data_IF_867737527633
#
_entry.id   IF_867737527633
#
_cell.length_a   1.000
_cell.length_b   1.000
_cell.length_c   1.000
_cell.angle_alpha   90.00
_cell.angle_beta   90.00
_cell.angle_gamma   90.00
#
_symmetry.space_group_name_H-M   'P 1'
#
loop_
_entity.id
_entity.type
_entity.pdbx_description
1 polymer ?
#
# COMPACT_ATOMS: atom_id res chain seq x y z
N UNK A 1 8.18 17.17 14.67
CA UNK A 1 7.69 15.94 14.50
C UNK A 1 7.84 14.34 14.64
N UNK A 2 7.31 13.45 14.86
CA UNK A 2 7.47 12.42 15.14
C UNK A 2 7.92 11.38 14.04
N UNK A 3 8.80 10.63 13.14
CA UNK A 3 9.51 9.47 12.81
C UNK A 3 8.03 8.71 12.87
N UNK A 4 8.00 8.34 13.74
CA UNK A 4 6.63 7.52 13.89
C UNK A 4 4.99 7.96 13.24
N UNK A 5 4.80 9.14 13.37
CA UNK A 5 3.49 9.76 12.62
C UNK A 5 4.04 9.51 11.48
N UNK A 6 4.87 9.94 10.81
CA UNK A 6 5.32 10.52 9.19
C UNK A 6 5.11 8.89 8.78
N UNK A 7 5.61 7.41 9.37
CA UNK A 7 5.52 6.60 9.05
C UNK A 7 4.28 6.03 8.97
N UNK A 8 3.61 6.16 9.65
CA UNK A 8 2.38 5.94 9.68
C UNK A 8 1.34 6.27 8.86
N UNK A 9 1.27 7.76 8.33
CA UNK A 9 0.81 8.68 7.68
C UNK A 9 1.05 8.20 6.64
N UNK A 10 2.33 7.83 5.89
CA UNK A 10 3.11 7.07 4.55
C UNK A 10 1.99 6.03 3.90
N UNK A 11 2.26 5.26 5.56
CA UNK A 11 1.35 3.51 4.92
C UNK A 11 -0.11 3.82 4.70
N UNK A 12 -0.84 4.74 5.11
CA UNK A 12 -2.17 4.69 4.73
C UNK A 12 -1.97 5.54 3.37
N UNK A 13 -1.66 6.66 3.03
CA UNK A 13 -1.35 6.92 2.20
C UNK A 13 -1.06 6.51 0.99
N UNK A 14 -0.35 5.18 1.17
CA UNK A 14 0.54 4.43 -0.19
C UNK A 14 -0.95 3.37 -0.65
N UNK A 15 -2.03 3.38 0.81
CA UNK A 15 -3.00 2.43 0.13
C UNK A 15 -3.97 3.54 -0.04
N UNK A 16 -3.84 4.39 -0.09
CA UNK A 16 -5.11 5.31 -0.36
C UNK A 16 -6.57 5.33 0.20
N UNK A 17 -6.15 5.10 1.74
CA UNK A 17 -7.06 4.61 3.04
C UNK A 17 -7.14 5.95 3.95
N UNK A 18 -8.35 6.25 4.62
CA UNK A 18 -8.12 7.25 5.66
C UNK A 18 -7.48 6.41 7.01
N UNK A 19 -6.51 7.75 7.98
CA UNK A 19 -6.46 7.00 9.36
C UNK A 19 -7.07 6.48 10.24
N UNK A 20 -8.33 6.52 9.64
CA UNK A 20 -9.73 6.09 10.46
C UNK A 20 -9.99 3.98 9.73
N UNK A 21 -9.21 4.37 8.69
CA UNK A 21 -9.67 2.97 7.78
C UNK A 21 -9.71 1.82 8.62
N UNK A 22 -10.66 0.91 8.31
CA UNK A 22 -11.01 -0.61 9.12
C UNK A 22 -10.21 -1.31 8.42
N UNK A 23 -9.68 -2.92 9.45
CA UNK A 23 -9.07 -3.14 8.80
C UNK A 23 -9.51 -3.88 7.39
N UNK A 24 -10.60 -4.21 7.00
CA UNK A 24 -11.34 -4.76 5.57
C UNK A 24 -11.35 -3.75 4.83
N UNK A 25 -10.73 -2.50 5.12
CA UNK A 25 -10.83 -1.51 4.39
C UNK A 25 -9.26 -1.54 3.50
N UNK A 26 -8.68 -1.71 4.53
CA UNK A 26 -7.20 -1.94 4.12
C UNK A 26 -6.66 -2.97 3.64
N UNK A 27 -7.03 -4.28 3.81
CA UNK A 27 -7.20 -5.47 2.94
C UNK A 27 -7.37 -5.35 1.48
N UNK A 28 -8.66 -4.41 1.54
CA UNK A 28 -9.27 -4.59 -0.25
C UNK A 28 -8.65 -3.64 -0.73
N UNK A 29 -7.89 -2.01 -0.48
CA UNK A 29 -6.96 -1.22 -0.75
C UNK A 29 -5.63 -1.89 -1.34
N UNK A 30 -4.93 -3.15 -0.33
CA UNK A 30 -4.28 -3.45 -0.69
C UNK A 30 -4.27 -4.40 -1.99
N UNK A 31 -5.65 -5.38 -1.96
CA UNK A 31 -5.62 -5.98 -2.79
C UNK A 31 -6.03 -5.35 -4.41
N UNK A 32 -7.11 -4.16 -3.96
CA UNK A 32 -6.66 -3.13 -5.17
C UNK A 32 -5.66 -2.98 -5.76
N UNK A 33 -4.86 -2.58 -4.81
CA UNK A 33 -3.31 -2.43 -5.87
C UNK A 33 -2.40 -3.69 -6.44
N UNK A 34 -2.77 -4.38 -5.47
CA UNK A 34 -1.77 -5.42 -5.80
C UNK A 34 -2.21 -6.35 -7.21
N UNK A 35 -3.09 -6.02 -6.99
CA UNK A 35 -3.78 -6.50 -8.76
C UNK A 35 -3.81 -5.37 -9.43
N UNK A 36 -3.61 -4.40 -9.44
CA UNK A 36 -3.55 -3.39 -10.70
C UNK A 36 -1.93 -3.28 -11.17
N UNK A 37 -1.17 -3.12 -10.09
CA UNK A 37 0.41 -3.35 -10.09
C UNK A 37 1.26 -4.98 -10.08
N UNK A 38 0.26 -5.77 -10.30
CA UNK A 38 1.18 -7.21 -10.13
C UNK A 38 2.35 -7.46 -11.32
N UNK A 39 2.88 -7.94 -10.54
CA UNK A 39 4.32 -8.37 -11.93
C UNK A 39 3.83 -9.27 -13.06
N UNK A 40 2.81 -10.03 -12.63
CA UNK A 40 2.10 -10.56 -13.80
C UNK A 40 1.03 -9.70 -15.18
N UNK A 41 0.57 -8.45 -14.56
CA UNK A 41 0.14 -7.91 -15.56
C UNK A 41 0.62 -6.74 -15.81
N UNK A 42 1.69 -6.66 -15.48
CA UNK A 42 2.93 -5.52 -15.67
C UNK A 42 4.19 -6.04 -15.37
N UNK A 43 4.51 -6.69 -16.76
CA UNK A 43 6.28 -7.41 -16.65
C UNK A 43 6.95 -6.37 -17.15
N UNK A 44 8.03 -6.45 -16.50
CA UNK A 44 9.39 -5.22 -16.92
C UNK A 44 9.24 -4.00 -16.33
N UNK A 45 7.73 -3.58 -15.82
CA UNK A 45 7.75 -2.44 -15.22
C UNK A 45 8.19 -2.27 -13.60
N UNK A 46 8.93 -1.42 -13.46
CA UNK A 46 9.53 -1.11 -12.05
C UNK A 46 8.69 -0.48 -11.28
N UNK A 47 8.16 0.20 -11.71
CA UNK A 47 7.13 1.21 -11.07
C UNK A 47 6.08 0.86 -10.68
N UNK A 48 5.11 -0.36 -10.99
CA UNK A 48 4.40 -1.26 -10.85
C UNK A 48 4.57 -2.56 -9.75
N UNK A 49 6.07 -3.03 -9.88
CA UNK A 49 7.04 -3.56 -8.96
C UNK A 49 6.62 -3.01 -7.44
N UNK A 50 7.22 -1.74 -7.53
CA UNK A 50 7.65 -0.70 -6.25
C UNK A 50 6.36 -0.36 -5.89
N UNK A 51 5.26 -0.36 -6.28
CA UNK A 51 4.19 -0.06 -5.90
C UNK A 51 3.74 -1.26 -5.36
N UNK A 52 3.62 -2.28 -5.54
CA UNK A 52 3.44 -3.42 -5.04
C UNK A 52 4.05 -3.79 -4.38
N UNK A 53 5.09 -3.94 -3.72
CA UNK A 53 6.03 -3.86 -2.88
C UNK A 53 6.05 -3.01 -1.30
N UNK A 54 5.48 -1.63 -2.02
CA UNK A 54 5.09 -0.55 -0.64
C UNK A 54 3.94 -0.91 -0.14
N UNK A 55 2.69 -1.12 -0.60
CA UNK A 55 1.43 -1.50 -0.56
C UNK A 55 1.50 -3.23 0.13
N UNK A 56 2.33 -3.64 -0.26
CA UNK A 56 2.40 -4.92 0.59
C UNK A 56 3.32 -4.74 1.96
N UNK A 57 3.92 -3.62 1.94
CA UNK A 57 4.35 -3.43 3.45
C UNK A 57 3.64 -2.97 4.27
N UNK A 58 2.68 -1.99 3.20
CA UNK A 58 1.99 -0.99 4.37
C UNK A 58 0.86 -1.84 5.08
N UNK A 59 0.61 -2.94 3.91
CA UNK A 59 -0.63 -4.01 4.43
C UNK A 59 -0.23 -5.05 5.71
N UNK A 60 1.66 -5.14 5.58
CA UNK A 60 1.93 -5.88 6.80
C UNK A 60 2.06 -5.04 8.15
N UNK A 61 2.16 -3.94 8.35
CA UNK A 61 2.88 -2.96 9.14
C UNK A 61 1.27 -2.76 9.61
N UNK A 62 0.26 -2.03 8.99
CA UNK A 62 -1.34 -2.06 9.14
C UNK A 62 -1.92 -3.06 9.69
#
# INVERSE_FOLDING_TARGET
MSTKDWADKDYYKILGVSKDAKPEEIKKAFRKIARDNHPDSHPGDKAAEARFKEASEANDVL
#
